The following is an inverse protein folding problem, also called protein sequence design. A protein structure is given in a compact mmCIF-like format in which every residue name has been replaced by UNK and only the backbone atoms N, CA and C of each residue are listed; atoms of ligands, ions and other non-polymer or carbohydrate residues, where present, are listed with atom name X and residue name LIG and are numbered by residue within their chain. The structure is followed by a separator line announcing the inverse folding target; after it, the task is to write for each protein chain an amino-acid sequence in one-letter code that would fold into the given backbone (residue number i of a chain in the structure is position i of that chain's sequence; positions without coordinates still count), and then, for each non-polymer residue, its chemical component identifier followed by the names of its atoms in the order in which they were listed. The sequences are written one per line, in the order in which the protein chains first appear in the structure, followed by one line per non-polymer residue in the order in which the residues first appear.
data_IF_670596519221
#
_entry.id   IF_670596519221
#
_cell.length_a   1.000
_cell.length_b   1.000
_cell.length_c   1.000
_cell.angle_alpha   90.00
_cell.angle_beta   90.00
_cell.angle_gamma   90.00
#
_symmetry.space_group_name_H-M   'P 1'
#
loop_
_entity.id
_entity.type
_entity.pdbx_description
1 polymer ?
#
# COMPACT_ATOMS: atom_id res chain seq x y z
N UNK A 1 -10.28 2.05 -24.14
CA UNK A 1 -9.07 2.37 -22.57
C UNK A 1 -8.84 3.88 -21.86
N UNK A 2 -9.09 3.63 -20.51
CA UNK A 2 -9.21 5.49 -20.23
C UNK A 2 -7.78 5.23 -19.32
N UNK A 3 -7.56 6.43 -19.11
CA UNK A 3 -6.96 6.63 -17.97
C UNK A 3 -7.05 5.87 -16.38
N UNK A 4 -5.70 4.82 -16.13
CA UNK A 4 -6.02 4.52 -14.65
C UNK A 4 -5.36 4.82 -13.48
N UNK A 5 -5.51 4.65 -12.14
CA UNK A 5 -4.68 5.51 -11.21
C UNK A 5 -4.06 3.97 -10.71
N UNK A 6 -3.13 4.05 -10.10
CA UNK A 6 -2.23 3.42 -9.60
C UNK A 6 -2.07 3.77 -8.15
N UNK A 7 -1.98 2.85 -6.90
CA UNK A 7 -2.03 3.03 -5.62
C UNK A 7 -1.41 2.22 -4.72
N UNK A 8 -0.34 2.51 -3.90
CA UNK A 8 0.63 1.32 -3.14
C UNK A 8 0.52 1.75 -1.64
N UNK A 9 0.61 0.39 -0.93
CA UNK A 9 0.29 0.57 0.75
C UNK A 9 1.65 -0.43 1.11
N UNK A 10 2.26 -0.15 1.43
CA UNK A 10 3.72 -0.75 2.29
C UNK A 10 4.10 -0.81 3.33
N UNK A 11 4.52 -1.32 4.18
CA UNK A 11 4.86 -1.16 5.69
C UNK A 11 6.55 -1.36 5.65
N UNK A 12 6.74 -0.04 6.74
CA UNK A 12 8.22 -0.36 7.37
C UNK A 12 8.46 -1.13 8.10
N UNK A 13 8.02 -2.23 8.53
CA UNK A 13 8.00 -3.52 9.21
C UNK A 13 7.62 -4.82 8.18
N UNK A 14 7.34 -4.35 7.07
CA UNK A 14 7.37 -5.31 6.33
C UNK A 14 8.66 -7.02 6.83
N UNK A 15 8.27 -8.12 6.53
CA UNK A 15 9.47 -8.83 6.99
C UNK A 15 9.56 -9.82 5.49
N UNK A 16 8.84 -9.65 4.46
CA UNK A 16 8.94 -10.31 3.43
C UNK A 16 9.13 -9.29 2.06
N UNK A 17 9.10 -8.08 2.10
CA UNK A 17 9.57 -7.68 0.82
C UNK A 17 10.38 -6.25 1.70
N UNK A 18 11.60 -6.35 0.91
CA UNK A 18 12.89 -5.52 1.41
C UNK A 18 14.05 -5.37 0.70
N UNK A 19 14.21 -4.06 0.56
CA UNK A 19 13.92 -3.12 0.99
C UNK A 19 12.55 -3.01 0.84
N UNK A 20 11.49 -2.62 1.98
CA UNK A 20 10.10 -2.07 2.05
C UNK A 20 9.76 -0.95 0.88
N UNK A 21 10.47 0.06 0.71
CA UNK A 21 10.37 1.33 -0.68
C UNK A 21 10.63 0.50 -1.84
N UNK A 22 10.88 -0.50 -1.98
CA UNK A 22 10.87 -1.16 -3.55
C UNK A 22 9.67 -1.46 -3.67
N UNK A 23 8.65 -1.01 -3.14
CA UNK A 23 7.24 -1.32 -3.85
C UNK A 23 6.68 0.38 -3.98
N UNK A 24 7.30 1.13 -4.03
CA UNK A 24 7.13 2.81 -4.73
C UNK A 24 7.10 3.20 -6.09
N UNK A 25 5.76 2.84 -6.97
CA UNK A 25 5.59 3.52 -8.48
C UNK A 25 5.57 4.94 -8.23
N UNK A 26 6.51 4.93 -9.63
CA UNK A 26 6.45 6.72 -10.00
C UNK A 26 4.80 6.71 -10.66
N UNK A 27 4.08 8.15 -10.22
CA UNK A 27 3.26 8.59 -10.53
C UNK A 27 1.73 7.67 -10.28
N UNK A 28 2.22 7.11 -9.34
CA UNK A 28 0.97 6.15 -8.21
C UNK A 28 1.22 7.11 -6.70
N UNK A 29 0.23 6.61 -6.27
CA UNK A 29 -0.62 7.03 -4.55
C UNK A 29 0.23 6.45 -3.61
N UNK A 30 1.74 6.42 -2.96
CA UNK A 30 2.73 5.54 -2.75
C UNK A 30 1.98 6.23 -0.78
N UNK A 31 1.31 4.87 -0.48
CA UNK A 31 1.35 5.28 1.12
C UNK A 31 1.74 4.07 1.99
N UNK A 32 2.59 4.90 2.89
CA UNK A 32 3.34 3.96 3.93
C UNK A 32 2.30 3.86 4.88
N UNK A 33 1.79 2.52 5.82
CA UNK A 33 1.56 2.40 6.56
C UNK A 33 2.14 2.52 8.00
N UNK A 34 1.39 2.46 8.92
CA UNK A 34 2.10 2.04 10.74
C UNK A 34 2.85 0.41 10.13
N UNK A 35 3.81 0.28 10.94
CA UNK A 35 4.74 -0.44 11.23
C UNK A 35 3.76 -1.73 11.76
N UNK A 36 3.65 -2.94 10.22
CA UNK A 36 2.52 -4.08 10.84
C UNK A 36 3.48 -5.12 9.46
N UNK A 37 3.24 -6.53 9.94
CA UNK A 37 3.92 -7.33 9.04
C UNK A 37 2.96 -7.38 7.74
N UNK A 38 3.35 -8.63 7.03
CA UNK A 38 3.41 -8.41 5.41
C UNK A 38 1.94 -8.60 5.19
N UNK A 39 1.47 -10.14 6.18
CA UNK A 39 0.05 -10.00 5.86
C UNK A 39 -0.33 -9.69 6.52
N UNK A 40 -0.59 -8.56 7.16
CA UNK A 40 -1.24 -7.62 8.35
C UNK A 40 -1.85 -6.32 7.32
N UNK A 41 -1.13 -6.26 6.05
CA UNK A 41 -1.70 -4.90 5.51
C UNK A 41 -3.06 -5.38 4.89
N UNK A 42 -3.08 -7.30 4.33
CA UNK A 42 -4.46 -6.99 3.60
C UNK A 42 -5.14 -7.27 4.64
N UNK A 43 -5.55 -7.25 6.11
CA UNK A 43 -6.29 -7.40 6.88
C UNK A 43 -6.56 -6.45 7.91
N UNK A 44 -5.66 -5.48 8.09
CA UNK A 44 -6.03 -3.95 8.70
C UNK A 44 -7.16 -3.40 8.58
N UNK A 45 -7.95 -2.95 9.29
CA UNK A 45 -9.24 -2.06 8.52
C UNK A 45 -8.55 -0.57 8.48
N UNK A 46 -7.46 -0.12 8.69
CA UNK A 46 -7.28 1.09 8.40
C UNK A 46 -7.10 1.35 6.88
N UNK A 47 -6.05 0.30 6.47
CA UNK A 47 -5.39 0.01 5.08
C UNK A 47 -6.79 -0.35 3.88
N UNK A 48 -7.80 -0.94 4.96
CA UNK A 48 -8.92 -1.43 4.43
C UNK A 48 -9.52 -0.08 3.36
N UNK A 49 -9.82 1.07 4.76
CA UNK A 49 -10.92 2.37 4.40
C UNK A 49 -10.09 3.11 3.70
N UNK A 50 -8.96 3.12 3.73
CA UNK A 50 -8.01 3.77 2.31
C UNK A 50 -7.67 3.23 1.15
N UNK A 51 -7.86 2.13 0.76
CA UNK A 51 -7.75 1.50 -0.48
C UNK A 51 -9.41 1.24 -0.66
N UNK A 52 -10.32 1.68 0.23
CA UNK A 52 -11.85 1.82 -0.42
C UNK A 52 -11.94 3.15 -1.08
N UNK A 53 -11.39 4.25 -0.14
CA UNK A 53 -11.44 5.39 -0.55
C UNK A 53 -10.85 5.66 -2.06
N UNK A 54 -9.73 4.93 -1.80
CA UNK A 54 -8.76 5.42 -3.49
C UNK A 54 -9.31 4.70 -4.76
N UNK A 55 -10.66 3.31 -4.54
CA UNK A 55 -10.67 2.88 -5.60
C UNK A 55 -12.15 3.65 -6.38
N UNK A 56 -13.15 4.54 -5.11
CA UNK A 56 -14.03 5.08 -5.59
C UNK A 56 -13.93 5.98 -6.79
#
# INVERSE_FOLDING_TARGET
PGAVNYGTWWSPCDELINPDTSVILSGASNTQTSCMGHSALRTDLTVYGQVREFVR
#
